data_IF_364786887050
#
_entry.id   IF_364786887050
#
_cell.length_a   1.000
_cell.length_b   1.000
_cell.length_c   1.000
_cell.angle_alpha   90.00
_cell.angle_beta   90.00
_cell.angle_gamma   90.00
#
_symmetry.space_group_name_H-M   'P 1'
#
loop_
_entity.id
_entity.type
_entity.pdbx_description
1 polymer ?
#
# COMPACT_ATOMS: atom_id res chain seq x y z
N UNK A 1 29.77 3.27 10.72
CA UNK A 1 28.62 3.34 8.94
C UNK A 1 27.45 2.81 10.13
N UNK A 2 26.14 4.87 10.03
CA UNK A 2 25.23 4.45 10.26
C UNK A 2 24.28 3.92 9.17
N UNK A 3 24.09 2.45 9.39
CA UNK A 3 22.96 1.50 8.95
C UNK A 3 21.66 2.65 9.08
N UNK A 4 21.02 3.43 8.73
CA UNK A 4 19.89 4.15 8.75
C UNK A 4 18.99 2.63 8.56
N UNK A 5 18.39 2.58 9.37
CA UNK A 5 17.46 1.09 9.46
C UNK A 5 16.57 1.84 8.36
N UNK A 6 16.41 1.23 7.41
CA UNK A 6 15.70 1.57 6.06
C UNK A 6 14.19 0.77 6.33
N UNK A 7 13.68 1.72 6.61
CA UNK A 7 11.53 1.61 7.46
C UNK A 7 10.86 1.07 5.96
N UNK A 8 9.80 0.18 6.52
CA UNK A 8 8.54 -0.31 5.52
C UNK A 8 8.30 1.18 4.86
N UNK A 9 7.65 1.33 3.48
CA UNK A 9 7.06 2.26 2.86
C UNK A 9 6.08 1.74 1.98
N UNK A 10 4.77 2.77 1.37
CA UNK A 10 5.02 2.28 -0.02
C UNK A 10 4.86 3.09 -1.15
N UNK A 11 5.31 2.44 -2.05
CA UNK A 11 5.75 3.29 -3.37
C UNK A 11 4.65 3.03 -4.38
N UNK A 12 4.15 4.29 -4.85
CA UNK A 12 2.57 4.46 -5.86
C UNK A 12 3.42 4.45 -7.35
N UNK A 13 3.29 3.01 -8.24
CA UNK A 13 3.43 3.06 -9.62
C UNK A 13 2.12 3.70 -10.20
N UNK A 14 2.38 4.20 -11.42
CA UNK A 14 1.57 4.43 -12.17
C UNK A 14 1.72 3.43 -13.31
N UNK A 15 0.18 2.51 -13.79
CA UNK A 15 -0.22 1.68 -14.56
C UNK A 15 -0.71 0.61 -13.99
N UNK A 16 -0.89 -0.61 -15.06
CA UNK A 16 -1.70 -1.31 -15.20
C UNK A 16 -1.19 -2.58 -14.01
N UNK A 17 -2.17 -2.99 -12.66
CA UNK A 17 -1.47 -3.74 -11.47
C UNK A 17 -0.60 -4.60 -11.80
N UNK A 18 -1.49 -5.71 -12.87
CA UNK A 18 -0.74 -6.84 -13.64
C UNK A 18 0.79 -6.94 -13.66
N UNK A 19 1.43 -5.32 -14.17
CA UNK A 19 2.58 -5.09 -14.22
C UNK A 19 3.13 -4.94 -13.36
N UNK A 20 2.95 -5.29 -11.78
CA UNK A 20 3.78 -4.75 -10.77
C UNK A 20 2.98 -5.95 -9.69
N UNK A 21 4.02 -7.01 -10.03
CA UNK A 21 3.74 -8.64 -9.39
C UNK A 21 4.90 -8.52 -7.71
N UNK A 22 4.00 -9.42 -6.89
CA UNK A 22 5.57 -9.53 -5.68
C UNK A 22 6.18 -10.07 -5.94
N UNK A 23 7.33 -9.51 -5.55
CA UNK A 23 8.52 -9.98 -5.77
C UNK A 23 9.97 -9.67 -4.68
N UNK A 24 10.91 -9.99 -4.69
CA UNK A 24 11.89 -9.21 -3.95
C UNK A 24 12.47 -8.61 -4.95
N UNK A 25 13.37 -7.40 -4.76
CA UNK A 25 14.17 -6.55 -6.10
C UNK A 25 15.23 -6.04 -5.10
N UNK A 26 15.99 -5.44 -6.01
CA UNK A 26 17.07 -4.74 -5.10
C UNK A 26 16.45 -3.42 -4.56
N UNK A 27 16.21 -2.76 -3.57
CA UNK A 27 15.93 -2.01 -2.83
C UNK A 27 16.25 -0.46 -3.15
N UNK A 28 15.42 0.41 -3.89
CA UNK A 28 15.48 1.62 -4.14
C UNK A 28 14.86 2.94 -3.60
N UNK A 29 15.00 3.71 -3.95
CA UNK A 29 13.98 4.69 -3.71
C UNK A 29 13.22 5.56 -4.20
N UNK A 30 12.38 5.87 -4.40
CA UNK A 30 11.04 6.45 -5.45
C UNK A 30 10.26 7.63 -5.09
N UNK A 31 10.20 8.66 -6.05
CA UNK A 31 9.57 10.06 -5.07
C UNK A 31 8.01 9.63 -5.57
N UNK A 32 7.19 10.13 -4.86
CA UNK A 32 5.82 9.72 -4.75
C UNK A 32 5.08 11.11 -5.03
N UNK A 33 5.41 12.04 -5.14
CA UNK A 33 5.09 13.61 -5.80
C UNK A 33 4.10 13.46 -6.54
N UNK A 34 4.59 13.13 -7.66
CA UNK A 34 4.45 12.75 -9.48
C UNK A 34 3.20 12.04 -9.24
N UNK A 35 2.56 11.67 -8.37
CA UNK A 35 1.65 10.15 -8.14
C UNK A 35 0.07 10.26 -7.36
N UNK A 36 0.02 11.97 -6.76
CA UNK A 36 -0.82 12.69 -6.54
C UNK A 36 -2.25 12.00 -7.52
N UNK A 37 -3.35 11.86 -6.72
CA UNK A 37 -4.59 11.93 -7.51
C UNK A 37 -5.18 13.39 -7.41
N UNK A 38 -4.94 13.46 -8.88
CA UNK A 38 -5.75 15.07 -9.68
C UNK A 38 -7.00 14.85 -10.17
N UNK A 39 -8.21 15.33 -8.95
CA UNK A 39 -9.24 15.53 -9.52
C UNK A 39 -9.90 16.78 -9.96
N UNK A 40 -10.13 17.27 -11.25
CA UNK A 40 -10.62 18.97 -11.17
C UNK A 40 -11.62 19.26 -10.26
N UNK A 41 -11.76 20.51 -9.71
CA UNK A 41 -12.62 20.74 -8.17
C UNK A 41 -14.11 20.56 -9.27
N UNK A 42 -14.42 20.76 -10.29
CA UNK A 42 -16.06 20.42 -10.42
C UNK A 42 -15.88 19.25 -10.67
N UNK A 43 -15.75 17.88 -10.57
CA UNK A 43 -15.69 16.61 -10.69
C UNK A 43 -16.03 16.32 -9.46
N UNK A 44 -14.82 17.25 -8.58
CA UNK A 44 -14.85 16.41 -6.94
C UNK A 44 -15.65 17.11 -5.98
N UNK A 45 -16.37 17.97 -6.95
CA UNK A 45 -17.92 18.18 -5.84
C UNK A 45 -18.60 17.43 -5.87
N UNK A 46 -19.12 16.54 -7.27
CA UNK A 46 -19.93 15.53 -7.34
C UNK A 46 -19.68 14.17 -7.27
N UNK A 47 -18.40 13.91 -6.56
CA UNK A 47 -17.64 12.75 -6.09
C UNK A 47 -18.53 12.49 -4.84
N UNK A 48 -19.05 10.97 -4.50
CA UNK A 48 -19.35 10.08 -3.29
C UNK A 48 -18.28 10.48 -2.32
N UNK A 49 -18.90 10.79 -1.36
CA UNK A 49 -17.92 11.03 0.08
C UNK A 49 -16.96 10.00 0.36
N UNK A 50 -17.13 9.02 -0.22
CA UNK A 50 -16.25 7.75 0.06
C UNK A 50 -15.21 7.76 -1.34
N UNK A 51 -15.33 8.34 -2.30
CA UNK A 51 -14.30 8.66 -2.95
C UNK A 51 -13.48 9.62 -2.84
N UNK A 52 -14.24 10.91 -2.54
CA UNK A 52 -13.32 12.58 -1.82
C UNK A 52 -13.04 11.78 -0.29
N UNK A 53 -12.67 11.09 0.55
CA UNK A 53 -12.41 10.25 1.61
C UNK A 53 -11.74 9.56 1.00
N UNK A 54 -11.20 8.46 0.03
CA UNK A 54 -9.83 7.76 -0.71
C UNK A 54 -9.08 9.10 -1.37
N UNK A 55 -8.94 9.19 -2.26
CA UNK A 55 -8.66 10.53 -2.48
C UNK A 55 -7.56 11.30 -1.89
N UNK A 56 -8.38 11.75 -0.63
CA UNK A 56 -7.63 12.94 0.47
C UNK A 56 -6.98 11.94 1.31
N UNK A 57 -7.31 10.66 1.52
CA UNK A 57 -6.13 9.84 2.52
C UNK A 57 -5.30 9.10 1.45
N UNK A 58 -5.54 9.25 0.10
CA UNK A 58 -4.30 8.85 -0.75
C UNK A 58 -3.67 10.20 -1.01
N UNK A 59 -3.99 10.97 -1.42
CA UNK A 59 -2.80 12.80 -0.96
C UNK A 59 -2.16 13.01 -0.06
N UNK A 60 -3.15 13.03 1.04
CA UNK A 60 -2.46 12.53 2.72
C UNK A 60 -0.78 11.68 2.63
N UNK A 61 -1.35 10.61 1.96
CA UNK A 61 -0.30 9.66 2.69
C UNK A 61 0.95 10.19 1.44
N UNK A 62 0.75 10.80 0.26
CA UNK A 62 2.28 11.25 -0.53
C UNK A 62 2.69 12.61 0.04
N UNK A 63 1.61 13.33 1.38
CA UNK A 63 2.09 14.36 2.06
C UNK A 63 3.27 13.58 2.94
N UNK A 64 2.92 12.44 3.37
CA UNK A 64 4.24 11.65 4.58
C UNK A 64 2.59 12.22 5.64
N UNK A 65 1.47 12.67 5.57
CA UNK A 65 0.32 12.88 7.00
C UNK A 65 -0.18 11.11 6.90
N UNK A 66 0.99 10.26 7.47
CA UNK A 66 0.27 9.00 7.49
C UNK A 66 -0.63 8.67 8.88
N UNK A 67 -1.10 9.52 9.88
CA UNK A 67 -2.35 9.89 10.67
C UNK A 67 -3.65 10.32 10.01
N UNK A 68 -3.10 11.42 9.18
CA UNK A 68 -4.65 11.79 8.46
C UNK A 68 -4.98 10.94 7.08
N UNK A 69 -3.98 10.25 6.21
CA UNK A 69 -4.43 9.14 5.70
C UNK A 69 -4.97 8.31 6.21
N UNK A 70 -4.25 7.65 7.77
CA UNK A 70 -5.45 6.68 7.84
C UNK A 70 -6.45 7.03 7.85
N UNK A 71 -6.54 7.83 8.90
CA UNK A 71 -8.21 9.07 9.15
C UNK A 71 -8.95 8.88 8.15
N UNK A 72 -8.98 9.34 7.13
CA UNK A 72 -9.40 9.71 5.58
C UNK A 72 -10.07 8.08 4.91
N UNK A 73 -9.03 7.03 5.04
CA UNK A 73 -8.90 5.85 4.46
C UNK A 73 -10.06 5.15 5.10
N UNK A 74 -10.09 5.21 6.46
CA UNK A 74 -11.27 4.40 6.88
C UNK A 74 -12.47 4.55 6.73
N UNK A 75 -12.87 6.27 6.32
CA UNK A 75 -14.16 6.20 5.87
C UNK A 75 -14.46 5.80 4.64
N UNK A 76 -13.56 5.13 3.75
CA UNK A 76 -13.57 4.46 2.27
C UNK A 76 -13.56 3.53 2.73
N UNK A 77 -12.71 2.46 3.20
CA UNK A 77 -11.93 1.30 3.30
C UNK A 77 -13.56 0.18 3.62
N UNK A 78 -14.51 0.48 3.90
CA UNK A 78 -16.24 -0.39 3.63
C UNK A 78 -16.49 -0.40 2.18
N UNK A 79 -15.89 0.27 1.24
CA UNK A 79 -16.88 0.53 0.33
C UNK A 79 -15.78 0.15 -0.92
N UNK A 80 -14.74 0.70 -0.68
CA UNK A 80 -13.35 0.85 -1.83
C UNK A 80 -12.57 -0.35 -1.49
N UNK A 81 -12.36 -0.95 -2.24
CA UNK A 81 -11.56 -2.13 -2.09
C UNK A 81 -10.11 -1.18 -2.13
N UNK A 82 -9.86 -0.51 -2.99
CA UNK A 82 -8.05 -0.12 -3.24
C UNK A 82 -8.09 0.80 -1.73
N UNK A 83 -9.55 1.18 -1.08
CA UNK A 83 -9.09 2.10 -0.18
C UNK A 83 -8.93 1.26 1.22
N UNK A 84 -8.97 0.07 0.84
CA UNK A 84 -9.19 -1.01 2.43
C UNK A 84 -7.64 -1.08 2.11
N UNK A 85 -7.26 -1.76 1.07
CA UNK A 85 -5.79 -2.41 1.03
C UNK A 85 -5.06 -1.25 1.26
N UNK A 86 -4.79 0.34 0.73
CA UNK A 86 -4.28 1.19 0.77
C UNK A 86 -4.16 1.66 2.35
N UNK A 87 -5.16 1.53 3.07
CA UNK A 87 -5.84 1.76 4.47
C UNK A 87 -4.86 0.15 5.44
N UNK A 88 -4.75 -0.47 5.23
CA UNK A 88 -4.16 -2.11 5.86
C UNK A 88 -2.29 -1.61 5.57
N UNK A 89 -1.72 -1.18 4.59
CA UNK A 89 -0.85 -0.68 4.23
C UNK A 89 -0.15 0.18 5.16
N UNK A 90 -1.36 1.61 5.24
CA UNK A 90 -0.75 2.20 6.34
C UNK A 90 -1.11 2.19 7.75
N UNK A 91 -1.82 1.14 8.31
CA UNK A 91 -1.67 0.41 9.34
C UNK A 91 -0.85 -0.36 9.67
N UNK A 92 0.01 -1.44 8.54
CA UNK A 92 1.13 -1.52 8.61
C UNK A 92 2.33 -1.00 8.85
N UNK A 93 2.34 0.41 8.48
CA UNK A 93 3.77 0.98 8.53
C UNK A 93 3.74 1.61 9.81
N UNK A 94 2.40 2.22 10.72
CA UNK A 94 2.08 2.59 11.53
C UNK A 94 2.43 1.58 12.84
N UNK A 95 2.66 0.74 12.42
CA UNK A 95 2.46 -0.57 13.89
C UNK A 95 1.66 -1.11 14.34
N UNK A 96 0.36 -1.08 13.18
CA UNK A 96 -0.97 -1.28 13.65
C UNK A 96 -1.47 -2.27 13.22
N UNK A 97 -0.45 -3.37 13.35
CA UNK A 97 -0.74 -4.59 12.79
C UNK A 97 -2.05 -5.40 12.66
N UNK A 98 -2.19 -5.39 14.26
CA UNK A 98 -3.57 -5.91 14.59
C UNK A 98 -5.20 -5.31 13.97
N UNK A 99 -4.92 -4.25 13.66
CA UNK A 99 -5.80 -3.72 12.60
C UNK A 99 -5.77 -4.06 11.34
N UNK A 100 -4.52 -4.03 10.99
CA UNK A 100 -4.28 -4.43 9.40
C UNK A 100 -4.43 -5.87 9.40
N UNK A 101 -4.70 -6.76 10.30
CA UNK A 101 -5.07 -8.21 10.37
C UNK A 101 -6.39 -8.63 9.88
N UNK A 102 -7.26 -7.70 10.71
CA UNK A 102 -8.42 -7.66 11.07
C UNK A 102 -9.07 -7.61 9.15
N UNK A 103 -8.47 -6.14 8.86
CA UNK A 103 -8.85 -5.68 7.13
C UNK A 103 -8.69 -6.41 6.42
N UNK A 104 -7.15 -7.54 6.38
CA UNK A 104 -6.73 -8.47 5.56
C UNK A 104 -7.85 -9.54 5.45
N UNK A 105 -8.45 -10.07 6.58
CA UNK A 105 -9.07 -11.59 6.16
C UNK A 105 -9.98 -11.93 5.32
N UNK A 106 -11.08 -10.56 4.38
CA UNK A 106 -11.84 -10.64 3.20
C UNK A 106 -11.33 -9.52 2.35
N UNK A 107 -10.05 -9.36 2.05
CA UNK A 107 -9.72 -8.37 1.61
C UNK A 107 -9.54 -9.65 -0.04
N UNK A 108 -10.23 -9.23 -0.89
CA UNK A 108 -9.52 -9.78 -2.43
C UNK A 108 -8.59 -9.07 -3.42
N UNK A 109 -7.95 -9.99 -4.31
CA UNK A 109 -7.45 -9.22 -5.24
C UNK A 109 -8.67 -8.48 -6.48
N UNK A 110 -9.29 -7.77 -5.82
CA UNK A 110 -9.96 -6.73 -6.63
C UNK A 110 -9.49 -5.65 -7.12
N UNK A 111 -9.39 -5.09 -8.16
CA UNK A 111 -9.01 -3.11 -8.46
C UNK A 111 -9.75 -2.51 -9.26
N UNK A 112 -11.17 -2.87 -8.90
CA UNK A 112 -12.27 -1.97 -9.27
C UNK A 112 -12.12 -0.37 -9.95
N UNK A 113 -11.55 -0.22 -9.03
CA UNK A 113 -11.17 1.52 -9.69
C UNK A 113 -9.52 2.03 -10.61
N UNK A 114 -9.04 0.89 -10.81
CA UNK A 114 -7.73 0.86 -11.78
C UNK A 114 -8.13 1.80 -12.20
N UNK A 115 -9.02 1.58 -13.86
CA UNK A 115 -8.95 2.48 -14.88
C UNK A 115 -9.06 4.09 -14.14
N UNK A 116 -9.84 4.52 -13.15
CA UNK A 116 -9.86 5.88 -12.54
C UNK A 116 -8.65 6.17 -11.84
N UNK A 117 -7.89 5.78 -11.37
CA UNK A 117 -6.72 5.81 -10.63
C UNK A 117 -5.49 5.48 -11.47
N UNK A 118 -5.26 4.77 -11.96
CA UNK A 118 -4.07 4.35 -12.47
C UNK A 118 -2.79 4.34 -11.21
N UNK A 119 -3.19 4.37 -10.40
CA UNK A 119 -2.16 4.19 -9.32
C UNK A 119 -2.27 2.72 -8.56
N UNK A 120 -1.10 2.12 -8.15
CA UNK A 120 -0.74 0.69 -7.93
C UNK A 120 -0.26 1.13 -6.65
N UNK A 121 -0.58 1.05 -5.15
CA UNK A 121 0.07 1.22 -4.59
C UNK A 121 0.96 -0.39 -3.89
N UNK A 122 2.25 -0.20 -3.68
CA UNK A 122 3.29 -1.38 -3.30
C UNK A 122 3.87 -1.62 -1.97
N UNK A 123 3.45 -2.33 -1.14
CA UNK A 123 4.09 -1.94 0.21
C UNK A 123 5.70 -2.85 -0.02
N UNK A 124 6.76 -1.83 0.04
CA UNK A 124 8.05 -2.33 0.44
C UNK A 124 8.47 -2.36 1.53
N UNK A 125 8.61 -3.43 1.96
CA UNK A 125 9.25 -4.20 3.28
C UNK A 125 11.27 -4.80 3.53
N UNK A 126 11.88 -3.45 3.76
CA UNK A 126 13.41 -3.66 3.31
C UNK A 126 13.76 -5.12 3.91
N UNK A 127 15.21 -5.58 3.60
CA UNK A 127 15.06 -6.80 4.33
C UNK A 127 16.50 -6.04 5.13
N UNK A 128 16.80 -6.90 6.43
CA UNK A 128 17.53 -6.11 7.22
C UNK A 128 19.26 -6.31 6.38
N UNK A 129 19.69 -6.68 5.93
CA UNK A 129 20.93 -6.41 4.50
C UNK A 129 20.82 -5.06 3.96
N UNK A 130 19.52 -4.51 3.93
CA UNK A 130 19.24 -2.91 3.17
C UNK A 130 19.68 -3.04 1.63
N UNK A 131 20.18 -4.39 0.94
CA UNK A 131 20.22 -4.26 -0.66
C UNK A 131 19.02 -4.64 -1.26
N UNK A 132 17.88 -5.32 -0.67
CA UNK A 132 16.85 -6.11 -1.30
C UNK A 132 15.56 -5.62 -0.15
N UNK A 133 14.34 -5.69 -1.17
CA UNK A 133 13.54 -5.64 0.02
C UNK A 133 12.05 -6.51 -0.89
N UNK A 134 11.13 -6.59 -0.11
CA UNK A 134 10.03 -7.59 -0.23
C UNK A 134 8.91 -6.61 -0.86
N UNK A 135 8.56 -6.33 -2.07
CA UNK A 135 7.72 -5.58 -2.83
C UNK A 135 6.10 -6.75 -3.11
N UNK A 136 5.64 -5.87 -2.21
CA UNK A 136 4.30 -6.52 -2.41
C UNK A 136 3.09 -5.40 -2.98
N UNK A 137 2.47 -6.62 -3.91
CA UNK A 137 1.23 -5.85 -4.69
C UNK A 137 0.06 -6.33 -4.12
N UNK A 138 -1.48 -6.07 -4.67
CA UNK A 138 -2.43 -6.67 -4.76
C UNK A 138 -2.44 -8.08 -5.56
N UNK A 139 -1.83 -9.06 -5.37
CA UNK A 139 -1.57 -10.32 -6.27
C UNK A 139 -1.84 -11.16 -5.21
N UNK A 140 -2.10 -12.52 -5.69
CA UNK A 140 -2.43 -13.44 -4.87
C UNK A 140 -1.26 -14.25 -3.65
N UNK A 141 -0.09 -13.66 -4.55
CA UNK A 141 1.00 -14.05 -4.01
C UNK A 141 1.34 -12.89 -2.66
N UNK A 142 1.04 -11.20 -3.12
CA UNK A 142 0.91 -10.60 -2.19
C UNK A 142 -0.02 -10.24 -1.03
N UNK A 143 -1.37 -10.85 -1.49
CA UNK A 143 -2.00 -11.06 0.01
C UNK A 143 -1.67 -12.28 0.88
N UNK A 144 -0.75 -13.10 0.33
CA UNK A 144 -0.46 -14.24 1.17
C UNK A 144 1.03 -13.55 1.88
N UNK A 145 1.75 -12.82 1.64
CA UNK A 145 2.86 -12.05 1.57
C UNK A 145 2.99 -11.20 3.12
N UNK A 146 1.45 -10.55 2.79
CA UNK A 146 1.22 -9.72 3.73
C UNK A 146 0.56 -10.23 5.12
N UNK A 147 0.05 -11.18 4.86
CA UNK A 147 -0.98 -12.12 5.65
C UNK A 147 0.71 -12.56 6.74
N UNK A 148 1.43 -13.06 6.31
CA UNK A 148 3.27 -13.54 7.22
C UNK A 148 3.26 -12.59 7.76
N UNK A 149 3.66 -11.29 7.11
CA UNK A 149 4.41 -10.17 7.62
C UNK A 149 3.43 -9.89 8.66
N UNK A 150 2.44 -9.89 8.66
CA UNK A 150 1.05 -9.20 10.09
C UNK A 150 0.77 -10.12 10.94
N UNK A 151 1.36 -11.40 10.99
CA UNK A 151 1.99 -13.00 11.49
C UNK A 151 3.20 -12.32 12.58
N UNK A 152 3.79 -11.35 11.67
CA UNK A 152 4.87 -11.55 12.51
C UNK A 152 6.59 -11.65 12.20
N UNK A 153 5.95 -12.39 10.81
CA UNK A 153 7.59 -12.75 10.10
C UNK A 153 8.41 -11.71 9.64
N UNK A 154 9.97 -12.58 9.27
CA UNK A 154 10.44 -10.83 8.59
C UNK A 154 10.59 -10.85 7.15
N UNK A 155 10.90 -10.21 6.28
CA UNK A 155 10.17 -9.85 4.65
C UNK A 155 11.38 -11.20 3.90
N UNK A 156 12.44 -11.47 4.93
CA UNK A 156 13.47 -12.61 4.40
C UNK A 156 12.56 -13.97 4.59
N UNK A 157 12.19 -14.37 5.88
CA UNK A 157 11.09 -15.21 5.72
C UNK A 157 10.23 -15.15 5.10
N UNK A 158 9.40 -14.56 4.89
CA UNK A 158 8.35 -14.79 4.10
C UNK A 158 9.01 -14.65 2.47
N UNK A 159 10.03 -14.06 2.25
CA UNK A 159 10.54 -14.28 0.62
C UNK A 159 10.84 -15.98 0.35
N UNK A 160 11.09 -16.37 1.24
CA UNK A 160 12.10 -17.95 1.63
C UNK A 160 10.71 -19.25 1.21
N UNK A 161 9.69 -19.09 2.50
CA UNK A 161 8.34 -19.61 2.49
C UNK A 161 7.80 -19.59 0.72
N UNK A 162 7.45 -18.33 0.22
CA UNK A 162 7.11 -18.18 -1.04
C UNK A 162 7.93 -18.23 -2.16
N UNK A 163 9.53 -18.64 -1.83
CA UNK A 163 9.99 -18.74 -3.19
C UNK A 163 10.34 -18.08 -4.01
N UNK A 164 10.19 -16.67 -3.50
CA UNK A 164 10.12 -14.97 -4.22
C UNK A 164 12.21 -14.87 -4.24
#
# INVERSE_FOLDING_TARGET
MNTTEKKPSILIFKGHPEKFQTQVAPLFDFNNIETYMEIPFEYYLDLPEEEKAFVEGFNKYIDEDLKGSRRELAKAASKINEARYMFILVNYILGKKREAQILAADLKKEWDRFIQTWRVPILVVPFSSGDKALFISIDDKGLQALGYLLEGKTPEEVAFLMGL
#
